data_IF_516858973314
#
_entry.id   IF_516858973314
#
_cell.length_a   1.000
_cell.length_b   1.000
_cell.length_c   1.000
_cell.angle_alpha   90.00
_cell.angle_beta   90.00
_cell.angle_gamma   90.00
#
_symmetry.space_group_name_H-M   'P 1'
#
loop_
_entity.id
_entity.type
_entity.pdbx_description
1 polymer ?
#
# COMPACT_ATOMS: atom_id res chain seq x y z
N UNK A 1 4.04 38.20 -16.47
CA UNK A 1 3.47 37.51 -15.67
C UNK A 1 3.89 35.97 -16.00
N UNK A 2 4.68 35.17 -16.44
CA UNK A 2 4.34 33.67 -16.11
C UNK A 2 4.11 32.91 -15.47
N UNK A 3 2.93 32.05 -15.75
CA UNK A 3 2.28 30.90 -15.23
C UNK A 3 3.07 30.22 -15.10
N UNK A 4 3.56 30.35 -13.14
CA UNK A 4 4.07 28.85 -13.09
C UNK A 4 3.02 27.78 -13.14
N UNK A 5 3.18 27.14 -13.64
CA UNK A 5 2.69 25.92 -13.86
C UNK A 5 3.74 24.88 -12.63
N UNK A 6 2.60 24.18 -11.88
CA UNK A 6 3.49 23.56 -10.94
C UNK A 6 4.44 22.25 -11.13
N UNK A 7 5.13 21.77 -10.98
CA UNK A 7 6.09 20.88 -11.57
C UNK A 7 5.91 19.96 -10.69
N UNK A 8 5.40 18.43 -11.82
CA UNK A 8 4.66 17.19 -11.01
C UNK A 8 5.47 16.87 -9.89
N UNK A 9 4.83 16.33 -8.96
CA UNK A 9 5.17 15.53 -7.44
C UNK A 9 6.34 14.77 -8.55
N UNK A 10 7.80 14.89 -7.80
CA UNK A 10 8.72 13.82 -8.44
C UNK A 10 8.07 12.26 -7.38
N UNK A 11 7.64 12.93 -5.93
CA UNK A 11 7.92 12.40 -5.14
C UNK A 11 6.53 12.11 -4.40
N UNK A 12 5.40 10.41 -4.13
CA UNK A 12 4.44 10.53 -3.74
C UNK A 12 4.60 10.51 -1.91
N UNK A 13 5.59 10.26 -1.52
CA UNK A 13 5.60 9.91 -0.08
C UNK A 13 7.14 10.69 0.40
N UNK A 14 7.48 11.43 1.01
CA UNK A 14 8.50 11.83 1.77
C UNK A 14 8.19 11.92 3.38
N UNK A 15 9.37 11.54 3.94
CA UNK A 15 9.67 11.90 5.33
C UNK A 15 10.99 12.03 5.38
N UNK A 16 10.96 13.01 6.51
CA UNK A 16 12.18 13.62 7.03
C UNK A 16 12.01 13.31 8.88
N UNK A 17 13.34 13.00 9.01
CA UNK A 17 13.82 12.44 10.53
C UNK A 17 12.41 12.09 11.28
N UNK A 18 11.69 11.73 10.42
CA UNK A 18 10.26 10.06 11.33
C UNK A 18 10.78 9.94 12.60
N UNK A 19 9.96 10.18 13.38
CA UNK A 19 10.29 9.14 14.81
C UNK A 19 8.62 8.83 15.24
N UNK A 20 8.35 7.92 15.69
CA UNK A 20 7.61 7.01 16.15
C UNK A 20 7.24 6.49 17.25
N UNK A 21 6.33 6.36 18.37
CA UNK A 21 6.81 5.80 19.62
C UNK A 21 5.12 4.96 19.68
N UNK A 22 5.22 4.15 20.44
CA UNK A 22 3.81 3.10 20.82
C UNK A 22 3.93 3.39 22.30
N UNK A 23 3.61 4.21 23.01
CA UNK A 23 3.83 4.45 24.52
C UNK A 23 5.58 4.79 24.74
N UNK A 24 6.39 3.67 25.33
CA UNK A 24 7.43 4.09 25.53
C UNK A 24 8.28 3.54 24.14
N UNK A 25 7.78 2.81 24.02
CA UNK A 25 8.88 1.88 22.77
C UNK A 25 8.81 2.68 21.51
N UNK A 26 9.81 3.14 20.76
CA UNK A 26 10.02 3.80 19.79
C UNK A 26 10.51 2.89 18.90
N UNK A 27 9.43 2.76 17.51
CA UNK A 27 9.40 1.81 16.59
C UNK A 27 9.90 2.22 15.33
N UNK A 28 9.87 3.83 15.54
CA UNK A 28 10.95 4.19 13.95
C UNK A 28 11.59 5.65 14.64
N UNK A 29 13.08 5.43 14.03
CA UNK A 29 14.17 6.43 14.31
C UNK A 29 15.03 7.57 13.30
N UNK A 30 14.16 8.40 13.09
CA UNK A 30 14.74 9.08 12.56
C UNK A 30 14.77 8.65 11.18
N UNK A 31 13.83 8.28 10.57
CA UNK A 31 13.04 7.38 8.98
C UNK A 31 13.41 8.93 7.99
N UNK A 32 13.99 8.79 7.28
CA UNK A 32 14.14 9.94 5.80
C UNK A 32 13.96 8.81 4.65
N UNK A 33 12.86 9.22 4.01
CA UNK A 33 12.36 8.02 3.01
C UNK A 33 11.62 8.88 1.96
N UNK A 34 11.95 8.67 0.44
CA UNK A 34 10.99 9.29 -0.56
C UNK A 34 10.79 8.23 -1.44
N UNK A 35 9.52 8.33 -1.81
CA UNK A 35 9.08 7.32 -2.35
C UNK A 35 8.72 7.88 -3.53
N UNK A 36 9.46 7.17 -4.64
CA UNK A 36 8.84 7.95 -6.21
C UNK A 36 7.20 7.90 -6.66
N UNK A 37 6.70 9.15 -7.55
CA UNK A 37 5.43 9.04 -7.73
C UNK A 37 5.28 7.80 -9.06
N UNK A 38 3.96 6.83 -9.08
CA UNK A 38 4.09 5.60 -10.06
C UNK A 38 4.69 4.00 -10.04
N UNK A 39 5.77 4.49 -9.32
CA UNK A 39 6.25 3.06 -8.85
C UNK A 39 6.21 2.50 -8.01
N UNK A 40 6.69 1.07 -7.81
CA UNK A 40 6.69 0.08 -6.81
C UNK A 40 8.03 -0.41 -5.65
N UNK A 41 7.25 0.53 -4.62
CA UNK A 41 8.78 -0.06 -3.82
C UNK A 41 8.48 -0.76 -2.48
N UNK A 42 9.36 -1.58 -2.19
CA UNK A 42 9.44 -2.65 -0.95
C UNK A 42 9.81 -2.40 -0.41
N UNK A 43 9.53 -2.65 1.14
CA UNK A 43 10.07 -2.22 2.05
C UNK A 43 10.24 -3.83 2.64
N UNK A 44 11.84 -4.13 3.02
CA UNK A 44 12.03 -5.42 3.68
C UNK A 44 12.93 -5.11 4.94
N UNK A 45 13.36 -6.40 5.59
CA UNK A 45 14.03 -6.06 6.69
C UNK A 45 12.98 -7.78 8.01
N UNK A 46 13.75 -7.41 9.34
CA UNK A 46 13.32 -8.58 10.17
C UNK A 46 12.24 -8.37 10.87
N UNK A 47 11.36 -9.51 11.35
CA UNK A 47 10.13 -8.70 12.34
C UNK A 47 10.29 -7.75 13.28
N UNK A 48 9.43 -6.90 12.97
CA UNK A 48 9.10 -6.22 13.88
C UNK A 48 10.12 -4.52 13.49
N UNK A 49 10.77 -4.73 13.15
CA UNK A 49 11.99 -3.67 12.62
C UNK A 49 11.32 -2.43 12.30
N UNK A 50 10.07 -2.07 12.18
CA UNK A 50 8.89 -0.93 12.25
C UNK A 50 8.45 -0.81 10.22
N UNK A 51 8.47 -1.94 9.62
CA UNK A 51 8.15 -1.58 7.86
C UNK A 51 6.61 -1.39 8.70
N UNK A 52 5.58 -2.36 8.69
CA UNK A 52 4.60 -1.48 9.03
C UNK A 52 3.80 -1.06 9.22
N UNK A 53 4.80 -0.13 10.73
CA UNK A 53 4.55 0.89 11.21
C UNK A 53 5.08 2.09 10.67
N UNK A 54 5.44 2.33 9.39
CA UNK A 54 6.16 2.96 8.66
C UNK A 54 5.09 3.14 7.32
N UNK A 55 4.49 2.19 7.24
CA UNK A 55 3.43 2.09 6.57
C UNK A 55 2.25 2.68 6.83
N UNK A 56 1.74 2.36 8.07
CA UNK A 56 0.97 2.83 8.48
C UNK A 56 0.52 4.18 9.26
N UNK A 57 1.83 4.62 8.99
CA UNK A 57 2.01 6.03 9.09
C UNK A 57 0.94 7.14 8.03
N UNK A 58 2.15 6.67 6.69
CA UNK A 58 1.38 6.96 5.60
C UNK A 58 0.26 7.46 5.52
N UNK A 59 -1.13 6.63 5.74
CA UNK A 59 -2.42 6.77 5.97
C UNK A 59 -3.00 7.45 7.31
N UNK A 60 -2.17 7.56 8.53
CA UNK A 60 -2.55 7.73 9.90
C UNK A 60 -3.17 6.65 10.37
N UNK A 61 -3.28 5.38 10.22
CA UNK A 61 -4.43 4.16 10.68
C UNK A 61 -3.80 3.75 12.04
N UNK A 62 -2.31 4.02 11.83
CA UNK A 62 -1.61 3.52 13.40
C UNK A 62 -2.13 4.25 14.54
N UNK A 63 -2.42 5.53 14.04
CA UNK A 63 -3.29 6.49 15.21
C UNK A 63 -4.19 5.82 16.07
N UNK A 64 -4.83 4.82 15.80
CA UNK A 64 -6.25 4.15 16.07
C UNK A 64 -5.78 2.87 17.28
N UNK A 65 -4.56 2.94 17.29
CA UNK A 65 -3.73 1.62 18.42
C UNK A 65 -3.87 2.40 19.53
N UNK A 66 -4.18 3.65 19.77
CA UNK A 66 -4.20 4.54 20.73
C UNK A 66 -2.36 4.56 21.38
N UNK A 67 -1.87 5.74 22.51
CA UNK A 67 -0.51 5.87 22.64
C UNK A 67 0.57 6.05 21.63
N UNK A 68 0.01 6.62 20.33
CA UNK A 68 0.75 6.64 19.14
C UNK A 68 1.45 8.52 19.55
N UNK A 69 2.95 8.43 19.05
CA UNK A 69 3.38 9.83 19.30
C UNK A 69 4.61 9.63 18.12
N UNK A 70 4.49 10.91 17.26
CA UNK A 70 4.96 11.26 16.11
C UNK A 70 5.46 12.51 16.35
N UNK A 71 7.17 12.11 15.66
CA UNK A 71 8.08 13.68 15.52
C UNK A 71 8.60 13.65 14.24
N UNK A 72 9.08 15.20 13.16
CA UNK A 72 9.60 14.81 12.24
C UNK A 72 8.29 15.16 11.22
N UNK A 73 8.09 15.06 9.90
CA UNK A 73 7.17 15.61 9.11
C UNK A 73 7.15 14.17 7.95
N UNK A 74 6.28 13.61 7.81
CA UNK A 74 5.71 12.53 6.18
C UNK A 74 5.04 13.83 5.59
N UNK A 75 5.18 13.99 4.09
CA UNK A 75 4.41 14.68 3.66
C UNK A 75 4.06 13.29 2.37
N UNK A 76 2.63 13.28 2.22
CA UNK A 76 1.90 12.91 1.35
C UNK A 76 1.22 13.39 -0.18
N UNK A 77 1.61 13.26 -1.08
CA UNK A 77 1.11 14.19 -2.51
C UNK A 77 1.61 15.62 -2.09
N UNK A 78 2.26 15.96 -1.72
CA UNK A 78 3.13 17.39 -1.09
C UNK A 78 2.33 18.04 0.03
N UNK A 79 1.64 17.01 0.85
CA UNK A 79 0.60 17.60 1.82
C UNK A 79 1.59 17.29 3.20
N UNK A 80 1.59 17.98 4.20
CA UNK A 80 2.95 17.02 5.70
C UNK A 80 0.78 16.55 6.48
N UNK A 81 1.04 15.53 6.43
CA UNK A 81 -0.22 14.43 6.98
C UNK A 81 -0.69 14.75 8.12
N UNK A 82 0.68 15.58 8.97
CA UNK A 82 0.41 16.31 10.56
C UNK A 82 -0.57 17.08 11.06
N UNK A 83 -0.27 18.00 9.66
CA UNK A 83 -0.74 19.45 9.73
C UNK A 83 -2.39 19.03 10.21
N UNK A 84 -2.61 19.93 11.36
CA UNK A 84 -4.30 20.16 12.17
C UNK A 84 -5.17 20.11 10.76
N UNK A 85 -4.75 21.19 9.52
CA UNK A 85 -6.17 21.30 8.48
C UNK A 85 -5.80 20.15 7.48
N UNK A 86 -5.54 18.81 7.83
CA UNK A 86 -5.77 17.45 6.90
C UNK A 86 -6.95 16.48 7.64
N UNK A 87 -7.68 16.83 6.69
CA UNK A 87 -9.06 15.62 6.60
C UNK A 87 -8.84 14.04 6.56
N UNK A 88 -8.19 13.67 7.56
CA UNK A 88 -8.70 11.57 7.36
C UNK A 88 -9.08 10.80 6.64
N UNK A 89 -10.21 11.75 6.34
CA UNK A 89 -11.63 11.00 5.22
C UNK A 89 -10.42 11.25 3.92
N UNK A 90 -10.13 12.07 3.65
CA UNK A 90 -9.66 12.57 2.19
C UNK A 90 -8.40 12.25 2.15
N UNK A 91 -7.19 12.55 3.12
CA UNK A 91 -6.03 11.43 3.19
C UNK A 91 -6.18 9.91 3.10
N UNK A 92 -7.19 9.41 3.79
CA UNK A 92 -7.81 7.68 3.32
C UNK A 92 -8.18 7.02 2.05
N UNK A 93 -8.89 8.31 1.27
CA UNK A 93 -9.38 8.47 0.09
C UNK A 93 -8.54 7.97 -1.05
N UNK A 94 -6.98 9.03 -0.98
CA UNK A 94 -6.22 8.96 -1.59
C UNK A 94 -5.13 8.21 -1.53
N UNK A 95 -4.77 7.53 -0.22
CA UNK A 95 -4.05 6.83 0.42
C UNK A 95 -4.92 5.35 0.82
N UNK A 96 -5.02 4.13 -0.37
CA UNK A 96 -5.63 3.13 0.01
C UNK A 96 -5.05 2.09 0.92
N UNK A 97 -5.56 1.26 1.32
CA UNK A 97 -4.55 0.01 2.29
C UNK A 97 -5.18 -1.20 2.14
N UNK A 98 -4.34 -2.57 1.48
CA UNK A 98 -4.40 -3.53 1.71
C UNK A 98 -3.67 -4.50 2.96
N UNK A 99 -4.72 -5.30 3.58
CA UNK A 99 -3.72 -5.60 4.86
C UNK A 99 -3.04 -7.23 4.28
N UNK A 100 -2.06 -7.55 4.80
CA UNK A 100 -2.16 -8.69 5.53
C UNK A 100 -3.17 -10.08 4.98
N UNK A 101 -4.11 -10.24 5.77
CA UNK A 101 -5.17 -11.11 5.60
C UNK A 101 -6.38 -10.54 5.17
N UNK A 102 -6.95 -10.84 4.01
CA UNK A 102 -7.88 -10.51 2.97
C UNK A 102 -8.97 -10.13 4.23
N UNK A 103 -9.88 -9.10 4.32
CA UNK A 103 -10.64 -8.18 4.66
C UNK A 103 -12.40 -7.95 3.95
N UNK A 104 -12.70 -8.84 2.94
CA UNK A 104 -13.86 -8.41 2.42
C UNK A 104 -15.03 -8.28 3.25
N UNK A 105 -15.51 -7.07 3.23
CA UNK A 105 -16.81 -7.05 4.07
C UNK A 105 -18.11 -8.38 3.82
N UNK A 106 -18.75 -8.45 4.51
CA UNK A 106 -19.76 -9.63 4.64
C UNK A 106 -21.25 -9.17 3.80
N UNK A 107 -20.78 -8.55 2.56
CA UNK A 107 -21.57 -8.22 1.55
C UNK A 107 -21.09 -8.92 0.37
N UNK A 108 -21.99 -8.71 -0.92
CA UNK A 108 -21.65 -9.15 -2.15
C UNK A 108 -20.73 -8.69 -2.62
N UNK A 109 -19.94 -9.53 -3.64
CA UNK A 109 -19.08 -8.75 -4.71
C UNK A 109 -19.13 -7.55 -4.95
N UNK A 110 -20.23 -7.28 -5.84
CA UNK A 110 -20.57 -5.79 -6.35
C UNK A 110 -20.75 -5.05 -5.16
N UNK A 111 -21.23 -5.18 -4.29
CA UNK A 111 -21.37 -4.10 -2.83
C UNK A 111 -20.08 -3.77 -1.81
N UNK A 112 -19.10 -4.81 -2.30
CA UNK A 112 -17.37 -4.69 -2.14
C UNK A 112 -16.99 -3.77 -2.53
N UNK A 113 -17.30 -3.35 -4.30
CA UNK A 113 -16.40 -3.02 -5.11
C UNK A 113 -16.75 -1.44 -4.84
N UNK A 114 -18.24 -1.46 -5.01
CA UNK A 114 -18.53 0.35 -4.58
C UNK A 114 -19.08 0.70 -3.43
N UNK A 115 -18.71 0.03 -2.38
CA UNK A 115 -18.72 0.60 -0.81
C UNK A 115 -17.95 1.79 -1.11
N UNK A 116 -16.56 1.84 -1.57
CA UNK A 116 -15.79 3.28 -1.40
C UNK A 116 -16.63 4.27 -1.98
N UNK A 117 -16.98 3.89 -3.20
CA UNK A 117 -18.04 5.35 -3.52
C UNK A 117 -19.19 5.56 -2.97
N UNK A 118 -20.19 4.32 -1.94
CA UNK A 118 -21.24 4.74 -1.24
C UNK A 118 -20.66 5.68 -0.45
N UNK A 119 -19.69 5.32 0.00
CA UNK A 119 -19.26 6.20 1.60
C UNK A 119 -18.60 8.00 1.25
N UNK A 120 -18.59 7.89 0.10
CA UNK A 120 -17.94 9.08 -0.63
C UNK A 120 -18.88 10.02 -1.17
N UNK A 121 -20.18 9.22 -1.79
CA UNK A 121 -21.13 9.94 -2.64
C UNK A 121 -22.22 11.06 -2.03
N UNK A 122 -21.88 11.75 -0.96
CA UNK A 122 -22.47 12.71 -0.01
C UNK A 122 -24.40 12.98 -0.37
N UNK A 123 -24.99 11.16 -0.29
CA UNK A 123 -26.42 11.00 -1.10
C UNK A 123 -26.75 10.98 -2.24
N UNK A 124 -25.33 11.64 -3.06
CA UNK A 124 -25.41 11.31 -4.73
C UNK A 124 -25.67 9.75 -5.04
N UNK A 125 -26.74 9.85 -5.81
CA UNK A 125 -27.18 8.34 -6.35
C UNK A 125 -26.65 7.85 -7.46
N UNK A 126 -25.43 7.14 -7.88
CA UNK A 126 -25.14 6.72 -9.02
C UNK A 126 -25.88 5.62 -10.05
N UNK A 127 -26.22 6.23 -11.01
CA UNK A 127 -26.86 5.10 -11.90
C UNK A 127 -26.29 4.03 -11.83
N UNK A 128 -27.57 2.92 -12.07
CA UNK A 128 -27.39 1.76 -12.38
C UNK A 128 -26.42 1.23 -13.55
N UNK A 129 -26.25 2.04 -14.67
CA UNK A 129 -25.54 1.42 -15.91
C UNK A 129 -24.22 1.70 -15.15
N UNK A 130 -23.84 3.28 -14.78
CA UNK A 130 -22.42 3.65 -13.89
C UNK A 130 -22.02 3.20 -13.10
N UNK A 131 -22.89 2.41 -12.03
CA UNK A 131 -21.89 1.45 -11.31
C UNK A 131 -21.81 0.07 -11.71
N UNK A 132 -23.01 -0.33 -12.94
CA UNK A 132 -22.20 -2.18 -13.59
C UNK A 132 -20.78 -1.62 -13.97
N UNK A 133 -20.81 -0.60 -14.53
CA UNK A 133 -19.34 0.22 -15.56
C UNK A 133 -17.83 0.05 -14.35
N UNK A 134 -18.68 0.69 -13.36
CA UNK A 134 -17.40 0.68 -12.47
C UNK A 134 -17.37 -0.76 -11.82
N UNK A 135 -18.08 -1.58 -11.69
CA UNK A 135 -17.80 -3.44 -10.83
C UNK A 135 -17.37 -3.56 -12.09
N UNK A 136 -17.70 -3.68 -13.27
CA UNK A 136 -16.84 -4.42 -14.01
C UNK A 136 -15.42 -4.31 -14.37
N UNK A 137 -15.10 -2.73 -14.66
CA UNK A 137 -13.88 -1.88 -14.69
C UNK A 137 -12.89 -2.40 -14.09
N UNK A 138 -13.31 -2.17 -12.52
CA UNK A 138 -12.46 -2.47 -10.89
C UNK A 138 -12.31 -3.95 -11.05
N UNK A 139 -13.23 -4.87 -11.49
CA UNK A 139 -12.86 -6.32 -11.23
C UNK A 139 -11.85 -6.81 -12.48
N UNK A 140 -11.82 -6.04 -13.99
CA UNK A 140 -10.38 -6.41 -14.62
C UNK A 140 -9.58 -5.94 -14.39
N UNK A 141 -9.47 -4.89 -13.73
CA UNK A 141 -7.93 -4.63 -13.36
C UNK A 141 -7.32 -5.09 -12.27
N UNK A 142 -8.13 -5.62 -11.93
CA UNK A 142 -7.16 -6.62 -10.48
C UNK A 142 -7.52 -8.12 -11.21
N UNK A 143 -7.56 -8.34 -12.35
CA UNK A 143 -7.78 -9.86 -12.75
C UNK A 143 -8.83 -10.72 -12.44
N UNK A 144 -9.53 -10.43 -11.94
CA UNK A 144 -10.68 -11.06 -11.38
C UNK A 144 -12.16 -11.44 -11.85
N UNK A 145 -12.21 -10.25 -13.35
CA UNK A 145 -13.70 -10.31 -13.63
C UNK A 145 -14.21 -11.86 -14.22
N UNK A 146 -13.57 -12.25 -14.79
CA UNK A 146 -13.65 -13.63 -15.87
C UNK A 146 -13.79 -14.32 -14.47
N UNK A 147 -13.72 -14.52 -13.12
CA UNK A 147 -14.10 -15.74 -12.48
C UNK A 147 -14.99 -15.10 -11.55
N UNK A 148 -16.02 -13.82 -11.34
CA UNK A 148 -16.80 -13.61 -10.60
C UNK A 148 -18.29 -13.32 -11.38
N UNK A 149 -17.84 -13.00 -12.99
CA UNK A 149 -18.56 -12.00 -13.61
C UNK A 149 -20.47 -12.72 -13.36
N UNK A 150 -20.82 -13.79 -13.56
CA UNK A 150 -21.67 -14.57 -12.85
C UNK A 150 -22.37 -14.54 -11.74
N UNK A 151 -21.12 -14.00 -10.32
CA UNK A 151 -21.30 -14.42 -8.99
C UNK A 151 -21.54 -13.43 -8.49
N UNK A 152 -21.85 -12.20 -9.18
CA UNK A 152 -21.77 -10.83 -8.11
C UNK A 152 -22.72 -10.51 -7.06
N UNK A 153 -23.54 -11.24 -7.19
CA UNK A 153 -24.35 -11.13 -5.47
C UNK A 153 -24.13 -12.02 -4.68
N UNK A 154 -23.14 -13.30 -4.91
CA UNK A 154 -22.55 -13.67 -4.18
C UNK A 154 -21.68 -13.55 -2.97
N UNK A 155 -22.25 -13.61 -1.31
CA UNK A 155 -21.16 -13.20 -0.43
C UNK A 155 -19.93 -13.10 -0.54
N UNK A 156 -19.05 -12.14 -0.79
CA UNK A 156 -17.07 -12.17 -0.96
C UNK A 156 -16.51 -12.91 0.18
N UNK A 157 -16.98 -13.47 1.22
CA UNK A 157 -16.45 -13.97 1.79
C UNK A 157 -16.37 -15.90 1.73
N UNK A 158 -17.31 -16.22 0.65
CA UNK A 158 -16.72 -17.12 -0.27
C UNK A 158 -15.93 -17.24 -1.30
N UNK A 159 -15.73 -16.45 -1.73
CA UNK A 159 -14.62 -16.81 -3.04
C UNK A 159 -12.91 -17.20 -1.83
N UNK A 160 -12.46 -18.10 -2.51
CA UNK A 160 -10.75 -18.24 -2.11
C UNK A 160 -10.48 -17.00 -1.70
N UNK A 161 -8.56 -17.29 -0.63
CA UNK A 161 -7.99 -16.14 -0.09
C UNK A 161 -7.41 -15.48 -1.20
N UNK A 162 -6.91 -15.79 -2.54
CA UNK A 162 -6.77 -15.16 -3.26
C UNK A 162 -7.60 -14.13 -3.85
N UNK A 163 -8.91 -14.82 -3.96
CA UNK A 163 -9.79 -13.76 -4.96
C UNK A 163 -10.28 -12.59 -3.73
N UNK A 164 -10.37 -12.82 -2.64
CA UNK A 164 -10.70 -12.09 -1.78
C UNK A 164 -9.60 -11.16 -1.32
N UNK A 165 -8.34 -11.22 -1.23
CA UNK A 165 -7.44 -10.82 -1.92
C UNK A 165 -7.39 -9.25 -3.31
N UNK A 166 -7.53 -10.09 -4.45
CA UNK A 166 -7.99 -9.31 -4.95
C UNK A 166 -9.14 -8.48 -5.07
N UNK A 167 -10.15 -8.69 -4.68
CA UNK A 167 -11.27 -8.27 -4.58
C UNK A 167 -11.33 -6.86 -3.17
N UNK A 168 -10.56 -6.73 -2.45
CA UNK A 168 -9.37 -5.81 -1.65
C UNK A 168 -8.96 -5.36 -1.98
N UNK A 169 -8.14 -5.24 -3.12
CA UNK A 169 -7.68 -4.68 -4.04
C UNK A 169 -8.99 -3.33 -5.14
N UNK A 170 -9.61 -4.49 -5.93
CA UNK A 170 -10.54 -3.86 -6.10
C UNK A 170 -12.02 -2.78 -5.60
N UNK A 171 -11.30 -2.86 -4.41
CA UNK A 171 -12.81 -2.19 -3.90
C UNK A 171 -11.84 -0.71 -3.13
N UNK A 172 -10.84 -0.58 -3.25
CA UNK A 172 -10.05 1.04 -3.41
C UNK A 172 -10.39 1.43 -4.43
N UNK A 173 -10.34 0.96 -5.67
CA UNK A 173 -9.79 1.56 -7.44
C UNK A 173 -11.41 2.63 -7.75
N UNK A 174 -12.59 2.17 -7.41
CA UNK A 174 -13.65 3.24 -7.70
C UNK A 174 -13.49 4.52 -7.34
N UNK A 175 -12.70 4.82 -6.28
CA UNK A 175 -12.44 6.15 -5.50
C UNK A 175 -11.07 6.85 -5.92
N UNK A 176 -10.63 5.98 -6.69
CA UNK A 176 -9.34 6.92 -7.01
C UNK A 176 -8.10 7.23 -6.65
N UNK A 177 -7.70 6.30 -5.90
CA UNK A 177 -6.57 6.52 -4.81
C UNK A 177 -5.23 6.47 -5.64
N UNK A 178 -4.89 7.76 -4.91
CA UNK A 178 -3.12 7.83 -5.72
C UNK A 178 -1.93 6.63 -5.25
N UNK A 179 -2.28 6.50 -4.36
CA UNK A 179 -1.00 5.63 -3.25
C UNK A 179 -1.55 3.75 -3.21
N UNK A 180 -1.27 2.93 -2.96
CA UNK A 180 -1.77 1.65 -2.52
C UNK A 180 -0.80 1.34 -1.33
N UNK A 181 -1.35 1.24 -0.29
CA UNK A 181 -0.14 0.81 0.46
C UNK A 181 -0.55 -0.96 0.67
N UNK A 182 0.39 -1.75 0.57
CA UNK A 182 0.06 -3.24 1.16
C UNK A 182 0.91 -3.74 2.00
N UNK A 183 0.42 -4.11 3.38
CA UNK A 183 1.33 -4.96 4.07
C UNK A 183 1.32 -6.18 4.02
N UNK A 184 2.46 -6.86 3.36
CA UNK A 184 2.42 -8.44 2.89
C UNK A 184 1.01 -9.18 2.46
N UNK A 185 0.91 -8.51 1.19
CA UNK A 185 -0.06 -8.55 0.51
C UNK A 185 -0.47 -10.26 0.06
N UNK A 186 0.72 -11.40 0.14
CA UNK A 186 0.71 -12.38 -0.24
C UNK A 186 0.86 -13.36 0.91
N UNK A 187 1.11 -13.06 1.89
CA UNK A 187 1.81 -13.99 3.39
C UNK A 187 0.51 -15.14 3.55
N UNK A 188 -0.75 -14.70 3.26
CA UNK A 188 -1.53 -15.45 3.44
C UNK A 188 -1.83 -16.56 2.43
N UNK A 189 -1.25 -16.33 0.69
CA UNK A 189 -1.71 -17.20 0.24
C UNK A 189 -0.43 -18.17 -0.66
N UNK A 190 -0.94 -19.47 -0.72
CA UNK A 190 -0.65 -20.17 -1.37
C UNK A 190 0.72 -19.29 -2.47
N UNK A 191 1.77 -20.30 -3.11
CA UNK A 191 2.48 -20.03 -3.91
C UNK A 191 1.82 -19.83 -5.31
N UNK A 192 1.06 -20.03 -5.49
CA UNK A 192 0.39 -20.21 -7.14
C UNK A 192 -0.84 -18.89 -7.07
N UNK A 193 -1.63 -18.04 -5.81
CA UNK A 193 -2.10 -17.10 -5.47
C UNK A 193 -1.20 -15.95 -5.19
N UNK A 194 -0.35 -16.21 -4.58
CA UNK A 194 1.17 -15.02 -4.73
C UNK A 194 1.49 -15.05 -6.02
N UNK A 195 1.54 -15.87 -6.77
CA UNK A 195 2.25 -15.19 -8.42
C UNK A 195 1.33 -14.32 -9.02
N UNK A 196 -0.38 -14.70 -8.46
CA UNK A 196 -1.36 -14.18 -9.74
C UNK A 196 -1.61 -13.08 -8.73
N UNK A 197 -1.30 -12.57 -7.36
CA UNK A 197 -1.27 -11.16 -6.85
C UNK A 197 0.06 -10.36 -7.58
N UNK A 198 1.01 -10.91 -7.43
CA UNK A 198 1.97 -10.55 -7.82
C UNK A 198 1.95 -9.85 -9.15
N UNK A 199 1.64 -10.30 -10.75
CA UNK A 199 1.05 -9.94 -11.43
C UNK A 199 0.17 -8.87 -11.36
N UNK A 200 -1.10 -9.37 -10.93
CA UNK A 200 -1.34 -7.67 -10.90
C UNK A 200 -1.07 -6.63 -9.76
N UNK A 201 -0.26 -6.77 -8.96
CA UNK A 201 0.81 -5.67 -8.53
C UNK A 201 1.79 -4.89 -9.36
N UNK A 202 2.39 -5.65 -10.75
CA UNK A 202 2.93 -5.24 -12.04
C UNK A 202 1.66 -4.29 -12.79
N UNK A 203 0.67 -5.23 -12.56
CA UNK A 203 -0.76 -4.66 -13.86
C UNK A 203 -0.85 -3.03 -13.37
N UNK A 204 -0.82 -2.88 -12.17
CA UNK A 204 -0.99 -1.77 -11.37
C UNK A 204 0.13 -0.65 -11.16
N UNK A 205 1.13 -0.77 -11.85
CA UNK A 205 2.32 -0.20 -12.14
C UNK A 205 2.31 0.99 -12.84
N UNK A 206 2.66 2.56 -12.66
CA UNK A 206 2.46 3.16 -13.20
C UNK A 206 0.99 3.97 -13.31
N UNK A 207 -0.18 3.47 -13.22
CA UNK A 207 -1.22 4.14 -12.78
C UNK A 207 -1.13 4.20 -11.34
N UNK A 208 -0.58 4.16 -10.41
CA UNK A 208 -1.08 3.75 -8.95
C UNK A 208 0.73 4.17 -8.48
N UNK A 209 0.75 4.92 -7.31
CA UNK A 209 2.11 4.48 -6.72
C UNK A 209 1.99 3.26 -5.16
N UNK A 210 2.96 2.17 -5.74
CA UNK A 210 2.76 1.80 -4.59
C UNK A 210 4.04 1.28 -3.46
N UNK A 211 2.94 1.20 -2.52
CA UNK A 211 4.17 0.65 -1.12
C UNK A 211 3.97 -0.14 -0.68
N UNK A 212 4.51 -1.86 -0.67
CA UNK A 212 4.49 -2.48 0.24
C UNK A 212 5.13 -2.68 1.07
N UNK A 213 4.66 -3.54 2.22
CA UNK A 213 5.76 -4.02 3.30
C UNK A 213 5.84 -5.94 2.52
N UNK A 214 7.06 -6.72 2.75
CA UNK A 214 7.03 -8.27 2.77
C UNK A 214 8.39 -8.53 3.35
N UNK A 215 8.04 -9.89 3.62
CA UNK A 215 9.22 -10.81 4.68
C UNK A 215 9.62 -11.40 3.78
N UNK A 216 8.89 -11.53 2.79
CA UNK A 216 9.26 -12.45 1.51
C UNK A 216 10.48 -11.93 0.25
N UNK A 217 11.99 -11.98 0.23
CA UNK A 217 12.77 -11.56 -0.54
C UNK A 217 12.71 -12.10 -1.95
N UNK A 218 12.12 -13.09 -2.18
CA UNK A 218 11.71 -13.26 -3.34
C UNK A 218 10.80 -12.15 -3.95
N UNK A 219 9.83 -12.42 -3.35
CA UNK A 219 8.61 -11.39 -3.99
C UNK A 219 8.96 -10.20 -3.74
N UNK A 220 9.79 -9.51 -3.11
CA UNK A 220 9.90 -8.27 -3.07
C UNK A 220 11.35 -7.65 -4.13
N UNK A 221 11.97 -8.90 -4.78
CA UNK A 221 12.67 -8.93 -6.04
C UNK A 221 11.94 -8.90 -7.14
N UNK A 222 10.63 -9.80 -7.17
CA UNK A 222 10.14 -9.75 -8.07
C UNK A 222 9.09 -8.77 -8.82
N UNK A 223 8.77 -8.05 -7.02
CA UNK A 223 7.79 -7.71 -7.29
C UNK A 223 7.59 -5.98 -7.15
N UNK A 224 9.31 -5.37 -7.29
CA UNK A 224 9.25 -3.94 -7.10
C UNK A 224 10.11 -3.92 -8.06
N UNK A 225 10.13 -2.10 -8.45
CA UNK A 225 11.25 -1.20 -8.76
C UNK A 225 12.41 -0.33 -7.95
N UNK A 226 11.71 -0.55 -6.69
CA UNK A 226 12.98 0.65 -5.35
C UNK A 226 12.78 -0.62 -4.10
N UNK A 227 13.33 -0.89 -3.35
CA UNK A 227 13.53 -1.43 -2.36
C UNK A 227 14.40 -0.99 -1.52
N UNK A 228 13.77 -0.71 -0.14
CA UNK A 228 14.03 -0.08 1.01
C UNK A 228 14.29 -1.34 2.65
N UNK A 229 15.26 -1.19 2.49
CA UNK A 229 15.84 -2.10 4.01
C UNK A 229 15.88 -1.33 5.13
N UNK A 230 14.90 -1.57 6.24
CA UNK A 230 14.47 -1.31 7.07
C UNK A 230 15.08 -2.26 8.25
N UNK A 231 15.99 -1.75 9.42
CA UNK A 231 16.68 -2.15 10.21
C UNK A 231 16.37 -1.46 11.81
N UNK A 232 15.98 -2.51 12.84
CA UNK A 232 15.84 -1.59 13.92
C UNK A 232 15.15 -0.15 13.98
N UNK A 233 13.75 0.27 13.29
CA UNK A 233 13.21 0.89 13.30
C UNK A 233 13.99 2.44 12.43
N UNK A 234 14.99 2.21 11.56
CA UNK A 234 16.10 3.16 10.93
C UNK A 234 16.22 2.55 9.68
N UNK A 235 15.73 3.25 7.98
CA UNK A 235 16.59 2.89 7.09
C UNK A 235 17.55 2.89 7.02
N UNK A 236 18.44 1.49 6.75
CA UNK A 236 20.01 0.87 6.28
C UNK A 236 20.09 1.41 4.85
N UNK A 237 19.22 1.39 3.76
CA UNK A 237 19.58 1.54 2.58
C UNK A 237 18.64 1.82 2.05
N UNK A 238 18.24 2.21 0.44
CA UNK A 238 17.47 2.20 -0.57
C UNK A 238 17.83 2.20 -1.88
N UNK A 239 17.75 1.58 -2.77
CA UNK A 239 18.22 1.02 -3.73
C UNK A 239 17.15 0.92 -4.81
N UNK A 240 17.56 0.98 -6.42
CA UNK A 240 16.96 0.31 -7.10
C UNK A 240 17.10 -1.25 -6.75
N UNK A 241 15.65 -2.54 -7.04
CA UNK A 241 15.79 -3.29 -6.30
C UNK A 241 16.70 -4.42 -7.03
N UNK A 242 17.01 -4.81 -8.02
CA UNK A 242 18.51 -5.23 -8.84
C UNK A 242 19.51 -4.85 -8.31
N UNK A 243 20.00 -3.62 -8.11
CA UNK A 243 21.39 -2.93 -7.38
C UNK A 243 21.03 -3.48 -5.91
N UNK A 244 19.85 -3.23 -4.94
CA UNK A 244 19.90 -3.95 -3.72
C UNK A 244 20.16 -5.10 -3.47
N UNK A 245 19.82 -6.39 -4.28
CA UNK A 245 19.63 -7.59 -4.11
C UNK A 245 21.06 -8.05 -4.65
N UNK A 246 21.77 -7.30 -5.61
CA UNK A 246 22.88 -7.79 -6.50
C UNK A 246 24.32 -7.54 -5.49
N UNK A 247 24.28 -6.26 -5.34
CA UNK A 247 25.85 -5.20 -4.76
C UNK A 247 24.88 -4.40 -3.98
N UNK A 248 24.22 -4.62 -2.20
CA UNK A 248 24.41 -3.72 -1.63
C UNK A 248 25.00 -2.85 -1.52
N UNK A 249 25.15 -1.93 -0.78
CA UNK A 249 26.72 -1.11 -0.16
C UNK A 249 26.79 -1.15 1.18
N UNK A 250 25.36 -1.60 1.97
CA UNK A 250 25.80 -1.92 3.10
C UNK A 250 25.88 -3.48 3.76
N UNK A 251 26.83 -3.56 4.48
CA UNK A 251 27.48 -4.99 5.31
C UNK A 251 25.90 -5.35 5.83
N UNK A 252 24.83 -4.55 6.78
CA UNK A 252 23.86 -5.36 7.06
C UNK A 252 22.82 -5.38 5.88
N UNK A 253 22.53 -4.96 5.15
CA UNK A 253 22.01 -5.02 4.06
C UNK A 253 22.29 -6.96 3.29
N UNK A 254 23.44 -6.43 2.87
CA UNK A 254 24.34 -7.79 2.68
C UNK A 254 23.81 -9.11 3.23
N UNK A 255 24.49 -8.76 4.88
CA UNK A 255 23.79 -9.97 5.74
C UNK A 255 22.71 -9.96 5.60
N UNK A 256 21.69 -9.31 5.78
CA UNK A 256 20.17 -9.99 5.44
C UNK A 256 19.98 -10.64 4.57
N UNK A 257 20.07 -10.38 3.20
CA UNK A 257 20.01 -10.58 2.01
C UNK A 257 20.74 -12.25 1.87
N UNK A 258 22.17 -12.01 2.08
CA UNK A 258 21.91 -13.74 2.28
C UNK A 258 22.23 -14.65 3.10
N UNK A 259 20.65 -14.53 4.50
CA UNK A 259 20.61 -15.15 5.26
C UNK A 259 21.09 -15.29 6.75
N UNK A 260 22.39 -14.32 6.98
CA UNK A 260 23.47 -14.40 7.91
C UNK A 260 22.65 -13.62 9.12
N UNK A 261 21.55 -13.23 9.30
CA UNK A 261 21.02 -12.44 9.77
C UNK A 261 20.38 -13.50 10.97
N UNK A 262 20.57 -13.60 12.23
CA UNK A 262 20.36 -14.43 13.59
C UNK A 262 20.71 -13.44 14.65
#
# INVERSE_FOLDING_TARGET
MEKNTPQPLEYAIRSEKLNLWYGTFQALIDVSLQIKKGMITSMIGPSGCGKSTFLRCCNRINERIGYVRATGTIDVLGANIYDPSVELVQLRKQVGMVFQRPNPLPISIRENVLFGLDLHAKGQKIPKAEQDQIVESSLRQVLLWEFVKDRLKEKATRLSLEEQQKLCIARLLPVKPSILLMDEPCSALDPKGTEAVEELIWALRGTYTILMVTHNMAQARRASEECVFLLLGRVVEHLPTEILFVSPTQKETADYIEGRFG
#
